data_IF_624852432112
#
_entry.id   IF_624852432112
#
_cell.length_a   1.000
_cell.length_b   1.000
_cell.length_c   1.000
_cell.angle_alpha   90.00
_cell.angle_beta   90.00
_cell.angle_gamma   90.00
#
_symmetry.space_group_name_H-M   'P 1'
#
loop_
_entity.id
_entity.type
_entity.pdbx_description
1 polymer ?
#
# COMPACT_ATOMS: atom_id res chain seq x y z
N UNK A 1 11.12 14.13 9.98
CA UNK A 1 9.82 15.23 9.84
C UNK A 1 9.35 14.23 9.14
N UNK A 2 7.84 14.44 9.57
CA UNK A 2 6.45 13.39 9.22
C UNK A 2 5.97 14.08 7.66
N UNK A 3 5.97 13.37 6.78
CA UNK A 3 5.41 14.30 5.63
C UNK A 3 3.41 14.00 5.58
N UNK A 4 3.22 15.56 5.60
CA UNK A 4 1.42 15.55 5.62
C UNK A 4 1.13 14.12 3.90
N UNK A 5 0.47 13.40 4.29
CA UNK A 5 -0.33 12.30 3.44
C UNK A 5 -1.40 13.60 2.72
N UNK A 6 -1.80 13.19 1.72
CA UNK A 6 -3.08 13.64 1.23
C UNK A 6 -4.43 13.10 2.07
N UNK A 7 -5.73 13.98 2.38
CA UNK A 7 -6.84 13.84 2.98
C UNK A 7 -7.46 13.31 2.10
N UNK A 8 -8.74 13.01 3.03
CA UNK A 8 -10.17 12.53 2.37
C UNK A 8 -10.38 13.54 1.48
N UNK A 9 -10.67 13.26 0.30
CA UNK A 9 -11.50 14.27 -0.51
C UNK A 9 -10.46 15.38 -1.35
N UNK A 10 -8.86 15.38 -0.95
CA UNK A 10 -8.03 16.36 -1.08
C UNK A 10 -7.13 15.11 -2.52
N UNK A 11 -7.73 14.39 -3.19
CA UNK A 11 -6.85 13.82 -3.76
C UNK A 11 -7.52 13.72 -5.27
N UNK A 12 -6.68 13.78 -6.11
CA UNK A 12 -6.96 13.51 -7.78
C UNK A 12 -7.65 12.30 -7.98
N UNK A 13 -8.74 11.97 -9.07
CA UNK A 13 -9.37 10.67 -9.38
C UNK A 13 -8.84 9.71 -8.94
N UNK A 14 -7.56 9.47 -8.99
CA UNK A 14 -6.79 8.33 -9.36
C UNK A 14 -6.78 7.65 -7.64
N UNK A 15 -6.15 8.97 -6.48
CA UNK A 15 -6.25 8.68 -5.36
C UNK A 15 -7.56 8.25 -4.56
N UNK A 16 -8.38 8.63 -4.93
CA UNK A 16 -10.27 8.79 -4.56
C UNK A 16 -10.35 7.20 -4.62
N UNK A 17 -9.73 6.76 -6.39
CA UNK A 17 -10.47 5.62 -6.48
C UNK A 17 -9.46 4.45 -5.67
N UNK A 18 -7.89 4.66 -5.36
CA UNK A 18 -7.03 3.97 -4.33
C UNK A 18 -7.84 3.89 -3.38
N UNK A 19 -8.21 5.01 -2.60
CA UNK A 19 -9.06 4.84 -1.19
C UNK A 19 -9.78 4.40 -1.01
N UNK A 20 -10.56 3.93 -2.38
CA UNK A 20 -12.38 3.25 -1.99
C UNK A 20 -11.65 2.22 -2.06
N UNK A 21 -10.48 1.29 -3.38
CA UNK A 21 -10.62 -0.02 -2.94
C UNK A 21 -9.68 -0.53 -1.45
N UNK A 22 -8.57 0.39 -1.05
CA UNK A 22 -8.61 -0.27 0.23
C UNK A 22 -9.63 0.17 1.28
N UNK A 23 -10.18 0.85 1.42
CA UNK A 23 -10.97 0.89 2.58
C UNK A 23 -11.97 0.06 2.33
N UNK A 24 -12.07 -0.28 0.92
CA UNK A 24 -13.39 -1.46 0.81
C UNK A 24 -12.47 -3.30 1.40
N UNK A 25 -11.10 -3.51 1.14
CA UNK A 25 -10.37 -4.33 1.45
C UNK A 25 -10.04 -4.65 2.89
N UNK A 26 -9.58 -3.52 3.41
CA UNK A 26 -8.98 -3.51 4.61
C UNK A 26 -9.78 -2.23 5.67
N UNK A 27 -10.80 -2.37 5.49
CA UNK A 27 -11.79 -1.51 6.42
C UNK A 27 -10.99 -0.06 6.74
N UNK A 28 -10.09 0.16 6.45
CA UNK A 28 -9.44 1.70 6.42
C UNK A 28 -8.42 1.96 5.29
N UNK A 29 -7.88 3.58 5.23
CA UNK A 29 -6.93 3.54 4.09
C UNK A 29 -6.05 2.97 4.61
N UNK A 30 -5.08 2.57 3.97
CA UNK A 30 -3.74 2.57 4.46
C UNK A 30 -3.12 3.91 4.22
N UNK A 31 -2.20 3.92 5.67
CA UNK A 31 -1.37 5.51 5.42
C UNK A 31 -0.64 5.37 4.74
N UNK A 32 0.40 4.90 4.45
CA UNK A 32 1.59 4.80 2.81
C UNK A 32 1.05 5.21 1.65
N UNK A 33 -0.66 5.02 1.62
CA UNK A 33 -1.15 5.66 0.34
C UNK A 33 -1.81 6.74 0.30
N UNK A 34 -1.78 7.05 1.45
CA UNK A 34 -2.12 8.61 1.14
C UNK A 34 -0.60 9.54 1.27
N UNK A 35 0.73 9.32 1.19
CA UNK A 35 2.11 9.05 0.99
C UNK A 35 1.92 9.35 -0.24
N UNK A 36 1.78 7.94 -1.04
CA UNK A 36 2.05 8.06 -2.25
C UNK A 36 1.06 9.14 -3.53
N UNK A 37 -0.15 9.11 -2.72
CA UNK A 37 -1.08 9.84 -3.44
C UNK A 37 -0.37 11.03 -3.82
N UNK A 38 0.75 11.89 -3.15
CA UNK A 38 1.24 13.11 -3.21
C UNK A 38 1.51 13.00 -4.47
N UNK A 39 1.91 11.86 -5.19
CA UNK A 39 2.84 11.89 -6.42
C UNK A 39 1.92 10.20 -7.52
N UNK A 40 1.25 10.73 -8.26
CA UNK A 40 0.29 9.55 -8.88
C UNK A 40 1.17 9.00 -9.44
N UNK A 41 2.47 9.07 -9.97
CA UNK A 41 2.91 8.38 -10.56
C UNK A 41 4.09 7.35 -9.68
N UNK A 42 4.08 7.87 -8.44
CA UNK A 42 4.66 6.95 -7.49
C UNK A 42 3.29 5.85 -6.65
N UNK A 43 2.42 6.30 -6.71
CA UNK A 43 1.28 5.25 -6.49
C UNK A 43 1.22 4.50 -7.58
N UNK A 44 1.14 5.09 -8.68
CA UNK A 44 0.81 4.10 -9.83
C UNK A 44 2.45 2.36 -9.59
N UNK A 45 3.12 3.17 -9.78
CA UNK A 45 4.71 2.48 -9.65
C UNK A 45 4.82 1.63 -8.58
N UNK A 46 4.06 1.95 -7.14
CA UNK A 46 3.52 1.17 -6.18
C UNK A 46 2.51 0.07 -5.68
N UNK A 47 1.54 0.73 -6.87
CA UNK A 47 0.58 -0.32 -6.72
C UNK A 47 0.94 -1.64 -7.67
N UNK A 48 1.41 -1.03 -8.90
CA UNK A 48 2.14 -2.51 -9.85
C UNK A 48 3.21 -3.17 -9.28
N UNK A 49 3.94 -2.82 -8.21
CA UNK A 49 4.87 -3.44 -7.07
C UNK A 49 4.42 -4.26 -6.52
N UNK A 50 3.72 -4.09 -5.51
CA UNK A 50 2.59 -4.85 -4.72
C UNK A 50 1.79 -5.70 -5.26
N UNK A 51 1.51 -5.36 -6.53
CA UNK A 51 0.55 -6.32 -7.37
C UNK A 51 1.74 -7.36 -7.99
N UNK A 52 2.66 -7.07 -8.58
CA UNK A 52 3.33 -7.57 -9.33
C UNK A 52 4.00 -8.69 -7.58
N UNK A 53 3.98 -8.62 -6.54
CA UNK A 53 4.34 -9.58 -5.32
C UNK A 53 3.42 -10.47 -5.15
N UNK A 54 2.19 -9.82 -5.39
CA UNK A 54 1.34 -9.88 -4.84
C UNK A 54 0.36 -11.62 -6.02
N UNK A 55 1.06 -11.56 -6.94
CA UNK A 55 0.51 -12.18 -8.31
C UNK A 55 0.59 -13.58 -8.09
N UNK A 56 1.84 -13.96 -8.17
CA UNK A 56 2.55 -15.48 -8.10
C UNK A 56 2.11 -16.41 -7.44
N UNK A 57 1.55 -17.38 -8.63
CA UNK A 57 0.67 -18.34 -7.10
C UNK A 57 1.55 -18.97 -6.74
N UNK A 58 2.36 -19.33 -6.60
CA UNK A 58 3.62 -20.49 -6.51
C UNK A 58 4.00 -20.60 -5.27
N UNK A 59 3.51 -19.92 -4.09
CA UNK A 59 3.70 -19.95 -2.70
C UNK A 59 2.09 -19.37 -1.90
N UNK A 60 1.69 -20.31 -1.51
CA UNK A 60 0.26 -20.10 -0.61
C UNK A 60 0.57 -18.58 0.00
N UNK A 61 -0.98 -17.84 0.41
CA UNK A 61 -0.93 -16.44 0.76
C UNK A 61 -0.10 -16.68 2.33
N UNK A 62 -0.39 -17.49 2.73
CA UNK A 62 0.07 -17.19 4.07
C UNK A 62 1.16 -16.93 4.56
N UNK A 63 2.32 -17.94 3.79
CA UNK A 63 3.43 -18.18 3.04
C UNK A 63 4.53 -16.97 3.07
N UNK A 64 3.36 -16.06 1.88
CA UNK A 64 3.80 -15.26 1.53
C UNK A 64 3.50 -13.34 2.88
N UNK A 65 2.87 -14.24 3.61
CA UNK A 65 2.38 -12.94 4.84
C UNK A 65 3.52 -13.26 5.95
N UNK A 66 3.90 -14.78 5.80
CA UNK A 66 5.15 -14.97 7.42
C UNK A 66 6.18 -14.47 6.34
N UNK A 67 6.71 -14.17 4.99
CA UNK A 67 7.91 -13.68 4.36
C UNK A 67 8.08 -12.23 4.36
N UNK A 68 6.77 -11.42 4.25
CA UNK A 68 6.82 -10.22 4.18
C UNK A 68 6.95 -9.94 5.97
N UNK A 69 6.10 -10.37 7.00
CA UNK A 69 6.21 -10.31 8.36
C UNK A 69 7.83 -10.39 8.90
N UNK A 70 8.90 -11.12 8.47
CA UNK A 70 9.92 -11.65 8.75
C UNK A 70 10.94 -10.72 7.92
N UNK A 71 10.86 -10.29 7.19
CA UNK A 71 11.24 -9.04 6.47
C UNK A 71 10.94 -7.57 7.21
N UNK A 72 9.97 -7.36 7.38
CA UNK A 72 10.19 -6.36 8.44
C UNK A 72 10.36 -6.11 9.27
N UNK A 73 10.27 -7.23 10.02
CA UNK A 73 11.36 -7.84 11.36
C UNK A 73 12.21 -7.53 11.81
N UNK A 74 13.24 -7.97 10.48
CA UNK A 74 14.31 -8.33 10.29
C UNK A 74 15.14 -6.55 10.04
N UNK A 75 14.61 -5.99 9.34
CA UNK A 75 14.99 -4.32 9.18
C UNK A 75 13.87 -3.39 10.29
N UNK A 76 13.60 -4.42 11.64
CA UNK A 76 12.86 -3.23 12.39
C UNK A 76 11.92 -2.20 12.10
N UNK A 77 10.66 -2.77 11.08
CA UNK A 77 9.99 -1.72 10.55
C UNK A 77 8.49 -2.15 11.72
N UNK A 78 8.09 -0.99 11.93
CA UNK A 78 7.11 -1.27 12.69
C UNK A 78 5.66 -0.90 12.81
N UNK A 79 5.50 -1.35 10.91
CA UNK A 79 4.79 -1.16 10.18
C UNK A 79 4.32 -2.52 9.32
#
# INVERSE_FOLDING_TARGET
MRIPGVQDGQGGLLARIAFFFTRRRYGRVLDPLRIYALVPRIMMAAGKLFGSVEKPRHLPVGLKCLAMARAAALVGCPF
#
